data_IF_586812941967
#
_entry.id   IF_586812941967
#
_cell.length_a   1.000
_cell.length_b   1.000
_cell.length_c   1.000
_cell.angle_alpha   90.00
_cell.angle_beta   90.00
_cell.angle_gamma   90.00
#
_symmetry.space_group_name_H-M   'P 1'
#
loop_
_entity.id
_entity.type
_entity.pdbx_description
1 polymer ?
#
# COMPACT_ATOMS: atom_id res chain seq x y z
N UNK A 1 -10.77 26.67 1.23
CA UNK A 1 -11.78 26.03 1.73
C UNK A 1 -12.17 24.33 0.89
N UNK A 2 -12.42 23.99 0.34
CA UNK A 2 -12.71 22.75 0.18
C UNK A 2 -12.11 21.62 0.51
N UNK A 3 -10.55 21.43 0.68
CA UNK A 3 -9.66 20.83 1.55
C UNK A 3 -10.52 20.62 2.95
N UNK A 4 -10.65 21.62 3.47
CA UNK A 4 -11.38 21.57 5.16
C UNK A 4 -12.81 20.85 4.98
N UNK A 5 -13.63 20.94 4.45
CA UNK A 5 -14.97 19.97 5.00
C UNK A 5 -14.36 18.43 4.33
N UNK A 6 -13.95 18.02 3.16
CA UNK A 6 -13.71 16.68 2.63
C UNK A 6 -12.40 16.14 4.08
N UNK A 7 -11.78 16.78 5.21
CA UNK A 7 -11.59 16.24 6.33
C UNK A 7 -12.27 16.05 7.29
N UNK A 8 -12.90 17.07 7.15
CA UNK A 8 -14.42 17.13 8.37
C UNK A 8 -15.36 15.64 8.09
N UNK A 9 -15.16 15.71 6.91
CA UNK A 9 -16.42 14.22 6.54
C UNK A 9 -15.73 13.04 6.73
N UNK A 10 -14.58 12.89 6.52
CA UNK A 10 -13.28 11.91 6.94
C UNK A 10 -13.43 11.48 8.28
N UNK A 11 -13.17 12.50 8.86
CA UNK A 11 -13.68 12.38 10.62
C UNK A 11 -14.72 11.94 11.35
N UNK A 12 -15.44 12.52 10.55
CA UNK A 12 -16.87 12.25 10.75
C UNK A 12 -17.47 10.67 10.57
N UNK A 13 -16.76 10.30 9.39
CA UNK A 13 -16.81 8.87 8.58
C UNK A 13 -16.32 7.90 9.75
N UNK A 14 -14.77 8.10 10.05
CA UNK A 14 -13.60 7.22 10.31
C UNK A 14 -13.55 6.90 11.79
N UNK A 15 -14.45 7.73 12.36
CA UNK A 15 -14.27 8.72 14.84
C UNK A 15 -12.70 9.10 14.27
N UNK A 16 -12.14 9.71 13.87
CA UNK A 16 -10.87 10.40 13.85
C UNK A 16 -9.65 9.49 13.12
N UNK A 17 -9.88 8.46 12.86
CA UNK A 17 -8.68 7.78 12.28
C UNK A 17 -8.72 7.38 10.51
N UNK A 18 -7.57 7.44 10.53
CA UNK A 18 -7.62 6.89 9.10
C UNK A 18 -7.27 5.56 9.07
N UNK A 19 -7.69 4.53 8.18
CA UNK A 19 -6.69 3.24 7.84
C UNK A 19 -6.82 2.86 6.62
N UNK A 20 -5.19 3.17 5.51
CA UNK A 20 -5.05 3.37 4.95
C UNK A 20 -4.49 1.80 4.45
N UNK A 21 -5.13 1.13 3.60
CA UNK A 21 -4.64 -0.45 2.69
C UNK A 21 -3.70 -0.06 1.99
N UNK A 22 -2.49 -0.54 2.08
CA UNK A 22 -1.63 -0.53 1.53
C UNK A 22 -1.33 -1.80 0.10
N UNK A 23 -2.16 -1.91 -0.73
CA UNK A 23 -2.73 -3.28 -1.07
C UNK A 23 -2.00 -2.91 -2.83
N UNK A 24 -1.89 -4.37 -3.70
CA UNK A 24 -1.68 -4.80 -5.06
C UNK A 24 -0.43 -5.51 -4.95
N UNK A 25 -0.26 -5.85 -6.05
CA UNK A 25 0.61 -7.40 -6.59
C UNK A 25 1.21 -7.39 -6.05
N UNK A 26 2.26 -8.65 -5.14
CA UNK A 26 3.36 -8.75 -4.27
C UNK A 26 4.63 -7.87 -5.38
N UNK A 27 5.20 -8.01 -4.46
CA UNK A 27 7.02 -7.36 -5.11
C UNK A 27 6.87 -5.89 -5.87
N UNK A 28 5.83 -5.21 -5.55
CA UNK A 28 5.43 -3.59 -6.13
C UNK A 28 6.11 -2.55 -5.57
N UNK A 29 7.01 -2.95 -4.06
CA UNK A 29 7.48 -2.50 -3.05
C UNK A 29 6.89 -1.81 -2.27
N UNK A 30 5.31 -2.31 -1.34
CA UNK A 30 4.54 -1.68 -0.34
C UNK A 30 4.98 -1.39 0.66
N UNK A 31 6.03 -2.65 1.08
CA UNK A 31 6.76 -2.10 2.31
C UNK A 31 8.03 -1.40 2.53
N UNK A 32 8.32 -1.40 1.21
CA UNK A 32 9.32 -0.17 1.28
C UNK A 32 8.09 1.28 1.09
N UNK A 33 7.05 1.49 0.62
CA UNK A 33 6.70 2.63 0.75
C UNK A 33 5.91 2.68 1.92
N UNK A 34 5.37 1.88 2.81
CA UNK A 34 5.23 2.12 4.15
C UNK A 34 5.74 2.72 5.16
N UNK A 35 7.24 2.04 5.39
CA UNK A 35 8.12 2.86 5.85
C UNK A 35 8.99 3.80 5.58
N UNK A 36 9.18 4.32 4.32
CA UNK A 36 9.34 5.73 4.00
C UNK A 36 7.97 6.85 3.85
N UNK A 37 6.98 6.25 3.86
CA UNK A 37 6.11 7.03 4.31
C UNK A 37 5.90 7.11 5.72
N UNK A 38 6.41 6.89 6.76
CA UNK A 38 6.08 7.17 8.07
C UNK A 38 7.57 7.61 8.59
N UNK A 39 8.31 7.06 8.06
CA UNK A 39 9.53 7.64 8.40
C UNK A 39 9.53 9.00 7.62
N UNK A 40 8.54 9.40 6.78
CA UNK A 40 9.35 10.75 5.83
C UNK A 40 7.83 11.87 6.60
N UNK A 41 6.74 11.05 6.94
CA UNK A 41 5.57 12.21 7.27
C UNK A 41 4.82 11.76 8.83
N UNK A 42 5.39 10.69 9.29
CA UNK A 42 5.16 10.26 10.92
C UNK A 42 5.77 10.95 12.13
N UNK A 43 6.91 9.84 11.59
CA UNK A 43 8.38 9.96 12.15
C UNK A 43 8.65 11.77 12.99
N UNK A 44 8.92 12.79 12.06
CA UNK A 44 8.77 14.48 12.15
C UNK A 44 8.29 14.83 13.49
N UNK A 45 6.32 14.36 13.34
CA UNK A 45 5.41 14.41 14.27
C UNK A 45 5.26 14.38 15.57
N UNK A 46 5.90 12.84 15.97
CA UNK A 46 5.79 11.98 17.11
C UNK A 46 7.30 12.56 17.77
N UNK A 47 6.74 12.49 19.09
CA UNK A 47 7.49 12.77 20.86
C UNK A 47 8.77 11.85 20.79
N UNK A 48 10.07 12.07 20.95
CA UNK A 48 10.89 11.18 20.35
C UNK A 48 11.14 9.82 21.52
N UNK A 49 10.84 9.68 22.32
CA UNK A 49 10.38 8.24 23.75
C UNK A 49 9.06 7.61 22.81
N UNK A 50 8.58 8.19 21.42
CA UNK A 50 7.72 7.05 20.93
C UNK A 50 8.45 6.70 19.44
N UNK A 51 9.12 7.34 18.91
CA UNK A 51 9.49 7.20 17.88
C UNK A 51 10.91 5.43 17.58
N UNK A 52 10.91 5.35 18.43
CA UNK A 52 11.65 4.04 18.68
C UNK A 52 10.59 2.98 18.55
N UNK A 53 9.55 2.95 19.28
CA UNK A 53 8.32 1.78 19.04
C UNK A 53 7.72 1.79 17.55
N UNK A 54 7.43 3.20 16.88
CA UNK A 54 7.49 3.56 15.45
C UNK A 54 8.56 2.87 14.59
N UNK A 55 9.50 2.75 15.35
CA UNK A 55 10.77 2.39 14.47
C UNK A 55 10.53 0.84 13.99
N UNK A 56 10.37 0.40 15.28
CA UNK A 56 10.57 -1.57 15.55
C UNK A 56 9.18 -1.56 14.91
N UNK A 57 8.34 -0.71 14.58
CA UNK A 57 7.16 -1.34 13.93
C UNK A 57 7.37 -1.04 12.88
N UNK A 58 8.04 -0.75 11.79
CA UNK A 58 7.96 -0.37 10.79
C UNK A 58 8.96 -1.73 9.95
N UNK A 59 8.17 -1.58 8.32
CA UNK A 59 8.54 -3.21 7.64
C UNK A 59 9.73 -3.34 7.40
N UNK A 60 10.65 -3.95 7.63
CA UNK A 60 11.80 -4.38 6.73
C UNK A 60 11.59 -4.77 5.58
N UNK A 61 12.16 -3.65 4.36
CA UNK A 61 12.69 -4.14 3.13
C UNK A 61 13.27 -5.36 2.83
N UNK A 62 12.40 -6.40 2.30
CA UNK A 62 12.73 -7.25 1.65
C UNK A 62 13.47 -7.30 0.48
N UNK A 63 14.93 -6.95 0.85
CA UNK A 63 15.90 -7.19 -0.53
C UNK A 63 15.83 -9.27 -0.71
N UNK A 64 15.34 -9.46 0.02
CA UNK A 64 15.38 -10.93 0.48
C UNK A 64 14.35 -11.67 -0.76
N UNK A 65 14.19 -13.06 -1.25
CA UNK A 65 13.54 -13.36 -1.93
C UNK A 65 12.60 -13.88 -1.22
N UNK A 66 12.58 -13.99 0.07
CA UNK A 66 11.55 -14.72 1.06
C UNK A 66 10.21 -14.06 1.67
N UNK A 67 9.15 -13.90 1.14
CA UNK A 67 8.03 -13.58 1.75
C UNK A 67 7.91 -14.27 3.28
N UNK A 68 7.50 -13.98 4.33
CA UNK A 68 7.89 -14.62 5.61
C UNK A 68 6.51 -14.29 6.50
N UNK A 69 5.55 -13.66 6.02
CA UNK A 69 4.35 -13.72 6.81
C UNK A 69 3.41 -13.74 5.87
N UNK A 70 2.01 -13.98 6.10
CA UNK A 70 0.97 -13.87 5.07
C UNK A 70 -0.02 -12.59 5.96
N UNK A 71 0.18 -12.27 7.31
CA UNK A 71 -0.91 -11.74 8.27
C UNK A 71 -0.66 -10.11 7.76
N UNK A 72 -1.67 -9.40 7.81
CA UNK A 72 -1.55 -7.86 7.37
C UNK A 72 -1.28 -7.43 8.85
N UNK A 73 -0.40 -6.32 8.80
CA UNK A 73 0.44 -5.62 9.79
C UNK A 73 -0.22 -4.40 9.58
N UNK A 74 -0.50 -3.91 10.66
CA UNK A 74 -0.87 -2.68 10.94
C UNK A 74 0.10 -1.22 11.97
N UNK A 75 0.40 -0.29 10.86
CA UNK A 75 1.83 0.25 11.21
C UNK A 75 1.41 1.70 11.37
N UNK A 76 1.16 2.04 12.36
CA UNK A 76 1.99 1.47 13.42
C UNK A 76 0.62 1.09 14.58
N UNK A 77 1.17 0.25 15.14
CA UNK A 77 -0.49 -0.37 16.08
C UNK A 77 -1.58 0.74 16.73
N UNK A 78 -1.06 1.96 16.93
CA UNK A 78 -2.22 3.15 17.36
C UNK A 78 -1.70 4.01 16.13
N UNK A 79 -3.12 4.56 15.30
CA UNK A 79 -2.82 5.52 14.27
C UNK A 79 -1.84 6.63 15.31
N UNK A 80 -1.07 7.46 13.80
CA UNK A 80 -0.49 8.29 14.25
C UNK A 80 -0.32 9.98 13.43
N UNK A 81 -0.59 11.04 14.35
CA UNK A 81 -0.30 12.58 13.63
C UNK A 81 0.34 12.46 12.63
N UNK A 82 -0.05 12.44 11.07
CA UNK A 82 0.24 13.12 9.99
C UNK A 82 -0.12 14.40 9.79
N UNK A 83 1.02 15.51 9.13
CA UNK A 83 0.55 16.75 9.06
C UNK A 83 0.28 16.88 7.35
N UNK A 84 -0.79 17.55 7.02
CA UNK A 84 -1.26 17.63 5.80
C UNK A 84 -1.32 19.15 5.24
N UNK A 85 -0.87 19.61 4.15
CA UNK A 85 -0.90 20.70 3.27
C UNK A 85 -0.89 22.08 4.65
N UNK A 86 0.13 21.60 5.69
CA UNK A 86 0.26 22.72 6.20
C UNK A 86 0.43 22.77 7.54
N UNK A 87 -0.67 23.05 7.93
CA UNK A 87 -1.46 22.69 9.70
C UNK A 87 -2.45 21.87 10.10
N UNK A 88 -3.27 20.93 9.16
CA UNK A 88 -4.13 20.05 9.30
C UNK A 88 -2.86 18.56 9.82
N UNK A 89 -3.56 18.12 11.21
CA UNK A 89 -3.29 16.75 11.26
C UNK A 89 -4.40 15.87 11.40
N UNK A 90 -3.87 14.70 10.36
CA UNK A 90 -5.20 13.22 10.29
C UNK A 90 -4.32 12.28 11.21
N UNK A 91 -4.87 11.71 11.71
CA UNK A 91 -4.30 10.02 12.09
C UNK A 91 -4.42 9.23 11.05
N UNK A 92 -3.25 8.60 10.92
CA UNK A 92 -2.90 7.66 10.18
C UNK A 92 -3.05 6.15 10.63
N UNK A 93 -3.47 4.97 9.99
CA UNK A 93 -2.48 4.22 10.51
C UNK A 93 -2.34 3.26 8.79
N UNK A 94 -1.21 3.09 8.73
CA UNK A 94 -0.83 2.13 6.97
C UNK A 94 -1.25 0.55 7.62
N UNK A 95 -1.71 -0.53 6.46
CA UNK A 95 -2.16 -1.94 6.52
C UNK A 95 -1.30 -2.26 6.02
N UNK A 96 -0.02 -2.96 6.17
CA UNK A 96 0.55 -3.59 5.47
C UNK A 96 0.36 -5.42 4.91
N UNK A 97 0.42 -5.42 3.34
CA UNK A 97 -0.22 -7.12 3.28
C UNK A 97 0.98 -7.56 2.39
N UNK A 98 1.04 -9.08 1.90
CA UNK A 98 1.66 -9.43 0.46
C UNK A 98 1.19 -9.03 -0.53
N UNK A 99 -0.22 -8.74 -0.95
CA UNK A 99 -0.50 -8.69 -2.06
C UNK A 99 -1.26 -9.95 -3.03
N UNK A 100 -1.65 -9.98 -4.06
CA UNK A 100 -2.16 -10.65 -4.90
C UNK A 100 -0.52 -11.41 -5.50
N UNK A 101 -0.49 -12.95 -6.04
CA UNK A 101 0.50 -13.12 -6.46
C UNK A 101 0.92 -12.65 -7.63
N UNK A 102 1.94 -12.39 -7.94
CA UNK A 102 2.46 -12.14 -9.28
C UNK A 102 3.27 -13.19 -10.19
N UNK A 103 3.31 -13.84 -11.27
CA UNK A 103 3.81 -14.55 -12.10
C UNK A 103 5.31 -14.50 -11.99
N UNK A 104 6.27 -15.54 -11.70
CA UNK A 104 7.47 -15.66 -11.29
C UNK A 104 7.98 -15.12 -10.19
N UNK A 105 7.01 -14.52 -9.64
CA UNK A 105 7.64 -13.93 -8.32
C UNK A 105 8.12 -15.15 -7.24
N UNK A 106 9.22 -15.40 -6.90
CA UNK A 106 9.82 -16.04 -5.60
C UNK A 106 9.30 -16.36 -4.50
N UNK A 107 8.91 -17.77 -4.03
CA UNK A 107 8.58 -17.28 -2.35
C UNK A 107 7.39 -18.50 -2.19
N UNK A 108 6.38 -18.61 -2.99
CA UNK A 108 5.41 -19.83 -3.01
C UNK A 108 5.88 -21.02 -3.28
N UNK A 109 6.57 -21.66 -3.46
CA UNK A 109 7.90 -22.63 -4.02
C UNK A 109 8.53 -22.85 -2.56
N UNK A 110 8.38 -24.21 -2.24
CA UNK A 110 9.66 -24.54 -1.10
C UNK A 110 9.80 -26.45 -1.53
N UNK A 111 11.45 -26.34 -2.02
CA UNK A 111 11.55 -27.67 -2.29
C UNK A 111 11.21 -28.22 -3.32
N UNK A 112 10.53 -27.56 -4.57
CA UNK A 112 9.72 -27.81 -5.92
C UNK A 112 7.74 -28.12 -5.13
N UNK A 113 7.47 -28.14 -4.05
CA UNK A 113 5.80 -28.08 -3.69
C UNK A 113 5.81 -27.11 -3.19
N UNK A 114 4.89 -26.50 -3.45
CA UNK A 114 3.76 -25.54 -3.02
C UNK A 114 3.86 -25.19 -1.13
N UNK A 115 4.39 -23.73 -0.92
CA UNK A 115 4.59 -23.29 0.27
C UNK A 115 3.15 -23.14 1.24
N UNK A 116 3.13 -24.02 2.17
CA UNK A 116 2.19 -24.23 3.69
C UNK A 116 2.27 -22.97 4.68
N UNK A 117 1.63 -22.64 5.05
CA UNK A 117 1.31 -21.74 6.09
C UNK A 117 0.18 -21.90 7.14
N UNK A 118 0.99 -21.55 8.68
CA UNK A 118 -0.53 -21.53 9.42
C UNK A 118 -0.88 -20.05 9.11
N UNK A 119 -2.43 -19.70 9.57
CA UNK A 119 -3.14 -18.33 9.49
C UNK A 119 -4.06 -18.16 10.04
N UNK A 120 -4.49 -17.04 11.44
CA UNK A 120 -5.41 -16.88 12.13
C UNK A 120 -6.60 -17.11 11.69
N UNK A 121 -7.07 -17.21 10.52
CA UNK A 121 -8.33 -17.80 10.09
C UNK A 121 -8.58 -19.36 9.42
N UNK A 122 -7.55 -19.81 9.67
CA UNK A 122 -7.58 -21.44 9.01
C UNK A 122 -7.34 -21.85 10.20
N UNK A 123 -7.81 -22.96 10.52
CA UNK A 123 -7.36 -24.04 11.40
C UNK A 123 -6.44 -25.32 11.03
N UNK A 124 -6.07 -24.99 9.83
CA UNK A 124 -5.26 -25.97 8.81
C UNK A 124 -4.24 -25.09 8.08
N UNK A 125 -3.21 -25.59 7.84
CA UNK A 125 -2.05 -25.47 6.97
C UNK A 125 -2.57 -25.22 5.70
N UNK A 126 -2.76 -23.97 5.13
CA UNK A 126 -3.19 -23.30 3.30
C UNK A 126 -1.99 -23.15 2.88
N UNK A 127 -1.93 -23.46 1.43
CA UNK A 127 -1.44 -22.82 0.79
C UNK A 127 -0.93 -21.09 0.56
N UNK A 128 0.56 -21.19 0.32
CA UNK A 128 0.99 -19.62 0.56
C UNK A 128 0.01 -18.86 -0.31
N UNK A 129 0.03 -18.94 -1.53
CA UNK A 129 -0.83 -17.61 -2.61
C UNK A 129 -2.72 -18.23 -2.14
N UNK A 130 -3.35 -18.97 -1.25
CA UNK A 130 -4.66 -18.70 -0.61
C UNK A 130 -4.26 -18.09 0.23
N UNK A 131 -3.18 -18.12 1.59
CA UNK A 131 -3.22 -17.27 2.31
C UNK A 131 -2.41 -15.74 2.37
N UNK A 132 -2.09 -15.46 1.39
CA UNK A 132 -1.92 -14.14 0.90
C UNK A 132 -3.27 -13.60 -0.07
N UNK A 133 -3.68 -14.27 -0.88
CA UNK A 133 -5.29 -13.47 -1.18
C UNK A 133 -6.46 -13.57 -0.40
N UNK A 134 -6.62 -14.17 0.65
CA UNK A 134 -7.03 -14.45 1.80
C UNK A 134 -6.65 -12.70 2.81
N UNK A 135 -5.91 -12.57 3.03
CA UNK A 135 -5.45 -11.53 3.78
C UNK A 135 -4.65 -10.33 3.27
N UNK A 136 -4.85 -10.33 2.12
CA UNK A 136 -5.18 -9.33 0.82
C UNK A 136 -6.37 -8.79 0.97
N UNK A 137 -7.56 -9.73 0.76
CA UNK A 137 -8.80 -9.90 0.46
C UNK A 137 -9.83 -9.41 1.83
N UNK A 138 -9.47 -9.25 3.15
CA UNK A 138 -9.41 -8.61 4.52
C UNK A 138 -9.01 -7.28 4.50
N UNK A 139 -7.62 -6.98 3.98
CA UNK A 139 -7.30 -5.43 4.06
C UNK A 139 -8.13 -5.14 3.50
N UNK A 140 -8.66 -5.38 2.12
CA UNK A 140 -9.61 -4.59 0.96
C UNK A 140 -11.03 -4.04 2.03
N UNK A 141 -11.75 -5.40 2.12
CA UNK A 141 -12.94 -5.55 2.68
C UNK A 141 -13.31 -5.29 3.82
N UNK A 142 -12.31 -5.26 5.14
CA UNK A 142 -12.72 -5.49 6.65
C UNK A 142 -11.43 -4.13 7.35
N UNK A 143 -10.35 -4.41 6.48
CA UNK A 143 -9.49 -3.10 7.94
C UNK A 143 -9.02 -2.01 7.42
N UNK A 144 -9.63 -1.90 6.01
CA UNK A 144 -8.78 -0.05 5.35
C UNK A 144 -10.48 0.45 4.99
N UNK A 145 -10.06 1.85 5.25
CA UNK A 145 -11.01 2.78 5.02
C UNK A 145 -10.63 3.40 3.26
N UNK A 146 -9.54 3.42 3.18
CA UNK A 146 -8.93 3.73 1.97
C UNK A 146 -7.95 2.76 1.21
N UNK A 147 -7.85 3.21 0.25
CA UNK A 147 -7.11 1.85 -0.62
C UNK A 147 -5.83 2.80 -1.37
N UNK A 148 -4.58 2.47 -0.88
CA UNK A 148 -3.59 2.52 -1.95
C UNK A 148 -3.11 1.35 -2.68
N UNK A 149 -3.58 1.07 -4.12
CA UNK A 149 -2.97 0.38 -4.98
C UNK A 149 -1.47 0.33 -4.88
N UNK A 150 -0.46 -0.41 -4.80
CA UNK A 150 1.22 0.09 -5.14
C UNK A 150 1.13 -1.06 -6.56
N UNK A 151 1.65 -0.94 -7.59
CA UNK A 151 1.92 -1.25 -8.46
C UNK A 151 3.30 -0.81 -8.89
N UNK A 152 3.98 -1.19 -10.11
CA UNK A 152 5.41 -1.08 -10.81
C UNK A 152 4.85 -0.80 -12.86
N UNK A 153 6.17 0.11 -12.63
CA UNK A 153 6.58 -0.04 -14.11
C UNK A 153 7.69 -0.95 -14.92
N UNK A 154 8.17 -1.96 -13.66
CA UNK A 154 8.61 -3.21 -14.06
C UNK A 154 10.02 -2.82 -13.74
N UNK A 155 10.75 -1.33 -13.85
CA UNK A 155 11.97 -0.85 -13.16
C UNK A 155 12.42 -1.42 -11.76
N UNK A 156 11.86 -2.07 -11.35
CA UNK A 156 12.44 -2.38 -9.59
C UNK A 156 12.62 -3.82 -10.48
N UNK A 157 14.20 -4.55 -9.94
CA UNK A 157 13.72 -6.09 -9.95
C UNK A 157 13.88 -6.77 -10.90
N UNK A 158 13.46 -7.88 -11.38
CA UNK A 158 13.43 -8.73 -12.44
C UNK A 158 12.28 -9.45 -13.02
N UNK A 159 11.60 -8.59 -12.73
CA UNK A 159 9.75 -9.21 -12.84
C UNK A 159 9.10 -8.22 -14.41
N UNK A 160 9.42 -8.45 -15.29
CA UNK A 160 8.52 -7.48 -16.35
C UNK A 160 6.95 -7.25 -16.23
N UNK A 161 6.97 -6.20 -16.30
CA UNK A 161 5.78 -5.02 -15.81
C UNK A 161 4.47 -5.64 -16.66
N UNK A 162 4.33 -6.69 -17.65
CA UNK A 162 3.49 -7.34 -18.14
C UNK A 162 3.04 -8.23 -16.65
N UNK A 163 3.39 -9.01 -16.33
CA UNK A 163 3.42 -10.19 -15.27
C UNK A 163 2.29 -9.31 -13.62
N UNK A 164 2.39 -8.27 -13.81
CA UNK A 164 1.91 -7.36 -12.72
C UNK A 164 0.43 -6.90 -13.21
N UNK A 165 0.20 -7.28 -14.06
CA UNK A 165 -1.19 -6.83 -14.92
C UNK A 165 -1.81 -7.19 -14.03
N UNK A 166 -1.99 -8.61 -13.89
CA UNK A 166 -3.48 -9.38 -13.56
C UNK A 166 -3.99 -9.08 -12.09
N UNK A 167 -2.81 -9.41 -11.89
CA UNK A 167 -2.45 -9.11 -9.81
C UNK A 167 -3.34 -7.28 -9.51
N UNK A 168 -2.84 -6.72 -10.68
CA UNK A 168 -2.89 -5.05 -10.35
C UNK A 168 -4.74 -5.18 -10.93
N UNK A 169 -5.42 -5.38 -12.13
CA UNK A 169 -6.53 -5.52 -12.23
C UNK A 169 -7.52 -6.38 -11.07
N UNK A 170 -6.98 -6.82 -10.77
CA UNK A 170 -7.71 -7.96 -9.60
C UNK A 170 -7.58 -7.09 -8.15
N UNK A 171 -6.73 -6.59 -7.91
CA UNK A 171 -7.23 -5.65 -6.81
C UNK A 171 -7.68 -4.41 -7.31
N UNK A 172 -7.57 -3.85 -8.06
CA UNK A 172 -8.33 -2.43 -8.18
C UNK A 172 -10.24 -3.14 -8.38
N UNK A 173 -10.10 -4.18 -9.36
CA UNK A 173 -11.61 -4.38 -9.29
C UNK A 173 -12.53 -4.83 -7.79
N UNK A 174 -11.30 -5.51 -6.47
CA UNK A 174 -11.64 -5.78 -5.17
C UNK A 174 -11.91 -4.45 -4.48
N UNK A 175 -11.35 -3.57 -4.83
CA UNK A 175 -11.44 -2.10 -4.34
C UNK A 175 -12.82 -1.68 -4.43
N UNK A 176 -13.24 -1.45 -5.88
CA UNK A 176 -14.59 -0.97 -6.79
C UNK A 176 -15.73 -1.49 -6.08
N UNK A 177 -15.48 -2.86 -5.91
CA UNK A 177 -16.73 -3.59 -5.06
C UNK A 177 -16.92 -3.57 -4.43
N UNK A 178 -15.87 -3.44 -3.09
CA UNK A 178 -16.18 -2.77 -1.95
C UNK A 178 -16.61 -1.38 -1.67
N UNK A 179 -16.84 -0.45 -3.02
CA UNK A 179 -16.75 0.94 -3.44
C UNK A 179 -15.98 1.62 -2.52
N UNK A 180 -14.64 1.36 -2.24
CA UNK A 180 -13.87 2.18 -1.24
C UNK A 180 -13.00 2.96 -2.29
N UNK A 181 -13.04 4.18 -1.49
CA UNK A 181 -12.18 5.12 -2.44
C UNK A 181 -10.24 4.73 -2.51
N UNK A 182 -10.23 4.76 -3.23
CA UNK A 182 -8.33 4.40 -3.75
C UNK A 182 -7.38 5.43 -5.21
N UNK A 183 -6.66 5.13 -4.90
CA UNK A 183 -5.65 5.52 -5.67
C UNK A 183 -4.43 4.58 -6.09
N UNK A 184 -3.92 4.47 -7.72
CA UNK A 184 -3.02 3.63 -7.72
C UNK A 184 -1.77 4.81 -7.70
N UNK A 185 -0.63 3.78 -7.25
CA UNK A 185 0.43 4.60 -6.99
C UNK A 185 1.87 3.67 -7.56
N UNK A 186 2.30 4.28 -8.95
CA UNK A 186 3.55 3.46 -9.59
C UNK A 186 4.82 3.57 -9.24
N UNK A 187 5.19 2.59 -8.64
CA UNK A 187 6.37 2.67 -8.22
C UNK A 187 7.64 2.57 -9.27
N UNK A 188 8.63 3.58 -10.22
CA UNK A 188 9.30 3.13 -10.79
C UNK A 188 10.96 3.94 -10.33
N UNK A 189 11.70 3.23 -10.77
CA UNK A 189 13.07 3.91 -10.40
C UNK A 189 13.04 5.36 -11.57
N UNK A 190 12.37 5.85 -12.16
CA UNK A 190 12.49 6.95 -12.98
C UNK A 190 11.23 7.64 -13.07
N UNK A 191 10.44 7.93 -12.17
CA UNK A 191 9.12 8.75 -12.36
C UNK A 191 8.53 9.55 -13.00
N UNK A 192 9.21 10.55 -13.58
CA UNK A 192 8.83 11.72 -14.41
C UNK A 192 9.91 11.30 -15.95
N UNK A 193 9.95 10.30 -16.20
CA UNK A 193 9.91 9.76 -17.62
C UNK A 193 9.06 9.47 -18.66
N UNK A 194 8.90 9.84 -19.61
CA UNK A 194 8.03 9.96 -20.43
C UNK A 194 7.35 8.28 -20.34
N UNK A 195 7.63 7.59 -20.80
CA UNK A 195 7.18 6.14 -20.62
C UNK A 195 6.23 5.81 -19.13
N UNK A 196 6.78 6.19 -17.94
CA UNK A 196 6.46 6.02 -16.76
C UNK A 196 4.71 6.91 -16.76
N UNK A 197 5.39 7.80 -16.89
CA UNK A 197 4.42 9.30 -17.35
C UNK A 197 2.81 8.22 -18.42
N UNK A 198 3.62 7.91 -19.18
CA UNK A 198 2.66 7.17 -20.14
C UNK A 198 1.62 6.43 -19.72
N UNK A 199 2.49 4.70 -19.27
CA UNK A 199 1.56 3.80 -18.13
C UNK A 199 0.32 4.71 -17.21
N UNK A 200 1.14 5.62 -16.23
CA UNK A 200 0.16 6.45 -15.43
C UNK A 200 -0.79 7.06 -16.06
N UNK A 201 -0.63 7.76 -17.50
CA UNK A 201 -2.33 7.83 -18.24
C UNK A 201 -3.06 6.34 -18.81
N UNK A 202 -2.50 5.68 -18.83
CA UNK A 202 -3.14 4.40 -19.51
C UNK A 202 -3.54 3.38 -18.39
N UNK A 203 -3.38 3.29 -17.42
CA UNK A 203 -3.83 3.26 -15.68
C UNK A 203 -4.96 4.01 -15.60
N UNK A 204 -5.02 5.57 -15.76
CA UNK A 204 -6.08 6.32 -15.60
C UNK A 204 -7.20 6.07 -15.96
N UNK A 205 -7.15 6.03 -17.51
CA UNK A 205 -7.95 5.85 -18.58
C UNK A 205 -9.00 4.69 -18.50
N UNK A 206 -7.90 3.20 -18.44
CA UNK A 206 -8.24 2.11 -18.35
C UNK A 206 -9.79 1.96 -16.93
N UNK A 207 -8.67 2.47 -15.96
CA UNK A 207 -9.59 2.09 -14.91
C UNK A 207 -10.67 2.77 -13.84
N UNK A 208 -10.54 4.28 -15.13
CA UNK A 208 -11.32 5.31 -14.16
C UNK A 208 -10.80 5.50 -13.01
N UNK A 209 -9.49 5.51 -12.75
CA UNK A 209 -9.19 6.33 -11.16
C UNK A 209 -7.97 7.36 -11.01
N UNK A 210 -7.71 7.92 -9.97
CA UNK A 210 -6.27 8.69 -9.81
C UNK A 210 -5.47 8.19 -9.64
N UNK A 211 -3.96 7.92 -10.44
CA UNK A 211 -2.99 7.22 -10.53
C UNK A 211 -1.79 8.50 -10.56
N UNK A 212 -0.56 8.03 -9.91
CA UNK A 212 0.52 8.69 -9.86
C UNK A 212 2.02 8.25 -9.99
N UNK A 213 2.99 8.09 -10.31
CA UNK A 213 4.16 7.74 -10.12
C UNK A 213 5.04 8.40 -9.19
N UNK A 214 5.90 7.16 -8.13
CA UNK A 214 7.17 7.82 -7.08
C UNK A 214 7.93 7.19 -7.41
N UNK A 215 9.11 7.24 -6.98
CA UNK A 215 10.10 6.32 -6.42
C UNK A 215 9.82 6.06 -5.12
N UNK A 216 9.58 4.54 -4.57
CA UNK A 216 9.23 4.38 -3.42
C UNK A 216 10.73 4.59 -2.53
N UNK A 217 11.84 4.33 -2.93
CA UNK A 217 13.25 4.69 -2.23
C UNK A 217 13.32 5.53 -1.72
N UNK A 218 13.22 6.81 -2.93
CA UNK A 218 13.48 8.22 -2.49
C UNK A 218 12.09 9.11 -2.02
N UNK A 219 11.32 8.22 -1.50
CA UNK A 219 10.08 9.13 -0.88
C UNK A 219 10.46 10.22 -0.54
N UNK A 220 9.41 11.29 -1.10
CA UNK A 220 9.73 12.79 -0.20
C UNK A 220 8.69 13.11 0.90
N UNK A 221 8.74 14.03 1.00
CA UNK A 221 7.25 14.85 2.13
C UNK A 221 6.15 15.43 1.00
N UNK A 222 7.24 15.82 -0.24
CA UNK A 222 5.87 16.40 -1.03
C UNK A 222 5.07 15.37 -2.05
N UNK A 223 6.03 14.19 -1.83
CA UNK A 223 5.30 12.99 -3.04
C UNK A 223 4.01 12.47 -1.96
N UNK A 224 4.66 12.42 -0.39
CA UNK A 224 3.69 11.78 0.51
C UNK A 224 2.18 13.00 1.07
N UNK A 225 2.17 14.02 0.47
CA UNK A 225 1.66 14.63 0.56
C UNK A 225 0.95 15.16 -0.66
N UNK A 226 1.29 14.69 -1.96
CA UNK A 226 0.31 14.48 -3.13
C UNK A 226 -0.19 13.30 -3.22
N UNK A 227 0.10 12.00 -2.42
CA UNK A 227 -0.46 11.02 -2.39
C UNK A 227 -1.77 11.34 -1.31
N UNK A 228 -1.50 11.67 -0.26
CA UNK A 228 -2.39 12.10 0.75
C UNK A 228 -3.74 12.88 -0.02
N UNK A 229 -3.30 14.16 -0.60
CA UNK A 229 -4.45 15.01 -1.47
C UNK A 229 -5.21 14.02 -2.26
N UNK A 230 -4.55 13.37 -3.30
CA UNK A 230 -5.25 12.81 -4.00
C UNK A 230 -6.07 11.51 -3.58
N UNK A 231 -5.48 10.97 -2.36
CA UNK A 231 -6.24 9.63 -1.51
C UNK A 231 -7.72 10.64 -0.78
N UNK A 232 -7.99 11.55 -0.48
CA UNK A 232 -8.41 12.15 0.11
C UNK A 232 -9.46 12.90 -0.59
N UNK A 233 -9.56 13.65 -2.25
CA UNK A 233 -10.37 13.97 -2.85
C UNK A 233 -10.73 12.96 -3.53
N UNK A 234 -10.79 11.06 -3.39
CA UNK A 234 -11.70 10.20 -3.91
C UNK A 234 -12.78 9.81 -2.69
N UNK A 235 -12.79 10.74 -1.77
CA UNK A 235 -13.63 10.57 -0.65
C UNK A 235 -15.14 11.39 -0.79
#
# INVERSE_FOLDING_TARGET
>A
MENFQVYRDIQARTGGDIYIGVVGPGRTGKSTFIRRFMETAALPGIREEKQDELRDALPVSGSGKMITTVEPKFIPKEAVPVLLGGEQKVRIKLIDCVGFLVKDAAGHVEDGKERMVKTPWSAKEIPFHEAAQIGTEKVISQHSTIGIVMTTDGSFGEIPRENFISAEERTIEALKKQEKPFIVVVNSQIPYKEETQQLVKEIQEKYKVSAMAVNCEQLRKEDVSRILEKVLYEF
#
